data_IF_501231747527
#
_entry.id   IF_501231747527
#
_cell.length_a   1.000
_cell.length_b   1.000
_cell.length_c   1.000
_cell.angle_alpha   90.00
_cell.angle_beta   90.00
_cell.angle_gamma   90.00
#
_symmetry.space_group_name_H-M   'P 1'
#
loop_
_entity.id
_entity.type
_entity.pdbx_description
1 polymer ?
#
# COMPACT_ATOMS: atom_id res chain seq x y z
N UNK A 1 15.87 -19.96 11.41
CA UNK A 1 16.89 -19.30 9.99
C UNK A 1 16.61 -17.82 10.36
N UNK A 2 17.69 -16.87 10.33
CA UNK A 2 17.57 -15.37 10.86
C UNK A 2 17.02 -14.57 9.65
N UNK A 3 16.09 -13.75 10.21
CA UNK A 3 15.30 -12.50 9.56
C UNK A 3 16.02 -11.71 8.44
N UNK A 4 16.76 -12.41 7.51
CA UNK A 4 17.14 -11.48 6.24
C UNK A 4 16.02 -11.38 5.70
N UNK A 5 14.79 -11.76 5.31
CA UNK A 5 14.01 -11.49 4.24
C UNK A 5 12.79 -10.08 4.84
N UNK A 6 12.83 -10.13 6.22
CA UNK A 6 12.13 -8.92 6.48
C UNK A 6 13.56 -7.67 7.02
N UNK A 7 14.51 -7.39 6.06
CA UNK A 7 15.22 -6.59 6.57
C UNK A 7 15.19 -5.18 5.38
N UNK A 8 14.24 -5.66 4.39
CA UNK A 8 13.88 -4.55 3.54
C UNK A 8 12.68 -4.07 2.96
N UNK A 9 12.02 -3.78 3.91
CA UNK A 9 10.78 -3.86 3.99
C UNK A 9 10.49 -1.80 3.85
N UNK A 10 9.72 -1.24 3.19
CA UNK A 10 9.54 0.35 3.20
C UNK A 10 8.21 0.54 3.12
N UNK A 11 8.12 1.61 4.13
CA UNK A 11 7.17 2.40 4.00
C UNK A 11 7.05 3.44 3.55
N UNK A 12 5.62 3.80 3.24
CA UNK A 12 5.58 4.97 2.26
C UNK A 12 4.87 5.80 3.18
N UNK A 13 4.51 7.13 3.28
CA UNK A 13 3.84 8.07 4.63
C UNK A 13 3.69 9.01 3.44
N UNK A 14 2.01 9.32 3.13
CA UNK A 14 1.58 10.25 2.71
C UNK A 14 1.88 11.02 3.50
N UNK A 15 1.67 12.60 3.15
CA UNK A 15 1.92 13.63 3.84
C UNK A 15 1.19 14.94 2.85
N UNK A 16 -0.06 14.26 2.99
CA UNK A 16 -1.00 15.36 2.38
C UNK A 16 -2.50 16.27 3.35
N UNK A 17 -1.89 17.76 3.36
CA UNK A 17 -2.15 18.19 4.29
C UNK A 17 -3.36 19.51 3.10
N UNK A 18 -4.89 19.70 3.46
CA UNK A 18 -5.90 20.25 2.88
C UNK A 18 -6.55 21.04 3.36
N UNK A 19 -6.62 22.34 3.79
CA UNK A 19 -7.10 23.48 4.34
C UNK A 19 -9.08 22.77 4.52
N UNK A 20 -9.29 23.13 5.61
CA UNK A 20 -10.69 22.19 5.98
C UNK A 20 -11.77 22.84 5.15
N UNK A 21 -11.71 24.43 4.96
CA UNK A 21 -12.63 25.19 4.65
C UNK A 21 -13.43 25.53 5.58
N UNK A 22 -12.88 25.31 7.07
CA UNK A 22 -13.42 26.36 7.99
C UNK A 22 -12.71 27.33 9.10
N UNK A 23 -13.29 28.11 10.00
CA UNK A 23 -12.22 28.64 10.91
C UNK A 23 -13.21 28.53 12.14
N UNK A 24 -12.35 28.57 13.22
CA UNK A 24 -13.10 28.71 14.59
C UNK A 24 -13.61 29.86 14.75
N UNK A 25 -14.99 29.67 15.32
CA UNK A 25 -15.91 30.88 15.55
C UNK A 25 -15.47 31.26 17.28
N UNK A 26 -15.67 32.54 17.56
CA UNK A 26 -15.94 33.01 18.87
C UNK A 26 -17.44 33.37 19.05
N UNK A 27 -17.74 32.47 19.91
CA UNK A 27 -19.60 32.73 19.72
C UNK A 27 -19.99 34.26 20.46
N UNK A 28 -19.19 34.81 21.35
CA UNK A 28 -19.62 36.04 21.59
C UNK A 28 -19.41 37.14 20.47
N UNK A 29 -18.49 36.88 20.28
CA UNK A 29 -17.87 38.12 19.30
C UNK A 29 -18.58 37.53 17.43
N UNK A 30 -18.70 36.78 16.99
CA UNK A 30 -19.44 36.08 15.90
C UNK A 30 -21.10 36.18 15.43
N UNK A 31 -21.51 35.86 16.84
CA UNK A 31 -23.04 36.10 17.12
C UNK A 31 -23.74 37.56 17.20
N UNK A 32 -22.69 38.28 16.99
CA UNK A 32 -23.03 39.86 17.98
C UNK A 32 -23.59 40.31 16.35
N UNK A 33 -25.07 40.63 16.03
CA UNK A 33 -25.35 41.54 14.62
C UNK A 33 -25.75 40.08 14.05
N UNK A 34 -25.90 38.67 14.04
CA UNK A 34 -26.46 37.62 13.40
C UNK A 34 -28.40 38.08 13.69
N UNK A 35 -28.54 38.04 12.20
CA UNK A 35 -30.55 38.15 11.94
C UNK A 35 -30.85 36.62 12.73
N UNK A 36 -30.16 35.93 13.37
CA UNK A 36 -30.78 34.33 14.45
C UNK A 36 -29.87 33.44 14.10
N UNK A 37 -29.95 32.44 14.55
CA UNK A 37 -28.92 31.44 14.59
C UNK A 37 -28.37 30.79 13.33
N UNK A 38 -27.26 30.82 13.20
CA UNK A 38 -27.11 30.34 11.43
C UNK A 38 -27.48 28.37 11.59
N UNK A 39 -27.61 28.51 10.22
CA UNK A 39 -27.81 26.99 9.99
C UNK A 39 -26.79 26.44 10.18
N UNK A 40 -26.98 25.11 10.18
CA UNK A 40 -26.21 23.80 10.55
C UNK A 40 -25.15 23.90 9.53
N UNK A 41 -25.56 24.04 8.02
CA UNK A 41 -24.84 23.57 6.80
C UNK A 41 -23.75 24.69 7.40
N UNK A 42 -23.63 26.11 7.70
CA UNK A 42 -22.75 27.18 8.37
C UNK A 42 -21.49 27.27 9.03
N UNK A 43 -22.70 26.46 10.28
CA UNK A 43 -21.58 26.00 11.93
C UNK A 43 -22.06 24.85 12.51
N UNK A 44 -20.81 24.40 12.28
CA UNK A 44 -20.75 22.91 12.93
C UNK A 44 -19.53 23.29 13.88
N UNK A 45 -20.05 22.31 15.33
CA UNK A 45 -18.59 21.93 16.42
C UNK A 45 -17.76 23.77 16.67
N UNK A 46 -18.43 24.63 16.67
CA UNK A 46 -17.77 25.55 17.00
C UNK A 46 -16.80 26.43 15.96
N UNK A 47 -17.07 25.86 14.38
CA UNK A 47 -16.15 26.03 13.75
C UNK A 47 -17.41 27.04 12.74
N UNK A 48 -17.25 27.39 11.43
CA UNK A 48 -18.11 27.95 10.28
C UNK A 48 -17.28 27.76 9.16
N UNK A 49 -18.19 27.25 8.59
CA UNK A 49 -17.56 27.26 6.70
C UNK A 49 -17.36 28.12 5.86
N UNK A 50 -16.45 28.67 5.89
CA UNK A 50 -16.44 30.37 4.82
C UNK A 50 -16.33 30.20 3.08
N UNK A 51 -16.16 29.06 2.91
CA UNK A 51 -16.58 28.54 1.36
C UNK A 51 -17.31 27.23 1.36
N UNK A 52 -18.20 26.84 -0.03
CA UNK A 52 -18.72 25.75 -0.17
C UNK A 52 -17.84 24.45 -0.19
N UNK A 53 -18.16 23.50 0.81
CA UNK A 53 -17.27 22.44 0.79
C UNK A 53 -16.66 21.84 -0.44
N UNK A 54 -17.72 22.22 -1.97
CA UNK A 54 -17.56 21.36 -3.01
C UNK A 54 -16.04 21.40 -3.16
N UNK A 55 -15.61 23.12 -3.11
CA UNK A 55 -14.20 23.26 -3.97
C UNK A 55 -13.40 22.74 -3.11
N UNK A 56 -13.78 21.85 -2.38
CA UNK A 56 -11.90 21.05 -2.14
C UNK A 56 -12.15 19.57 -2.17
N UNK A 57 -13.37 19.61 -3.28
CA UNK A 57 -13.33 18.35 -3.78
C UNK A 57 -12.43 17.59 -4.39
N UNK A 58 -11.36 18.85 -5.56
CA UNK A 58 -10.77 18.18 -6.46
C UNK A 58 -9.02 17.41 -5.75
N UNK A 59 -9.01 18.46 -4.77
CA UNK A 59 -7.88 17.97 -3.58
C UNK A 59 -8.21 17.04 -3.03
N UNK A 60 -9.28 16.64 -2.28
CA UNK A 60 -9.65 15.36 -1.95
C UNK A 60 -9.78 14.56 -2.76
N UNK A 61 -9.95 14.65 -3.46
CA UNK A 61 -10.32 13.25 -4.78
C UNK A 61 -8.73 12.84 -5.19
N UNK A 62 -7.49 13.41 -5.09
CA UNK A 62 -6.04 13.61 -4.94
C UNK A 62 -5.80 12.74 -3.64
N UNK A 63 -6.05 13.36 -2.64
CA UNK A 63 -6.04 12.46 -1.45
C UNK A 63 -6.56 10.92 -1.68
N UNK A 64 -7.78 11.03 -1.69
CA UNK A 64 -8.43 9.18 -1.90
C UNK A 64 -7.34 8.46 -3.42
N UNK A 65 -7.34 9.07 -4.48
CA UNK A 65 -6.47 8.30 -5.17
C UNK A 65 -5.09 8.15 -5.00
N UNK A 66 -4.47 8.93 -4.22
CA UNK A 66 -3.42 8.73 -3.51
C UNK A 66 -3.27 7.41 -2.33
N UNK A 67 -4.15 7.09 -1.71
CA UNK A 67 -4.42 6.13 -0.78
C UNK A 67 -5.04 4.29 -1.54
N UNK A 68 -5.78 4.74 -2.52
CA UNK A 68 -5.68 3.63 -3.49
C UNK A 68 -4.76 3.09 -4.27
N UNK A 69 -4.23 3.83 -4.56
CA UNK A 69 -2.72 3.69 -5.79
C UNK A 69 -1.73 3.11 -5.05
N UNK A 70 -1.13 3.39 -3.35
CA UNK A 70 -1.04 2.67 -2.11
C UNK A 70 -1.26 1.74 -1.84
N UNK A 71 -2.65 1.54 -1.71
CA UNK A 71 -2.76 0.40 -1.30
C UNK A 71 -2.88 -0.57 -2.35
N UNK A 72 -2.93 -0.49 -3.87
CA UNK A 72 -2.64 -1.18 -4.74
C UNK A 72 -1.45 -1.60 -4.83
N UNK A 73 -0.24 -1.42 -4.13
CA UNK A 73 0.95 -1.69 -4.62
C UNK A 73 1.71 -2.14 -3.03
N UNK A 74 0.99 -1.73 -1.90
CA UNK A 74 1.46 -2.17 -0.79
C UNK A 74 -0.09 -2.81 0.26
N UNK A 75 0.52 -2.72 1.45
CA UNK A 75 -0.27 -2.91 2.74
C UNK A 75 -0.55 -2.09 3.43
N UNK A 76 -1.52 -1.71 4.22
CA UNK A 76 -1.97 -0.26 5.03
C UNK A 76 -1.07 -1.17 6.78
N UNK A 77 -0.53 -0.20 6.94
CA UNK A 77 -0.22 -0.05 8.51
C UNK A 77 -0.12 0.82 8.67
N UNK A 78 0.02 1.41 10.61
CA UNK A 78 -0.25 2.41 11.10
C UNK A 78 1.08 3.69 10.91
N UNK A 79 2.09 3.39 9.95
CA UNK A 79 2.75 4.00 10.02
C UNK A 79 2.92 4.58 8.53
N UNK A 80 1.73 3.95 7.42
CA UNK A 80 1.23 4.14 6.27
C UNK A 80 1.61 3.01 5.17
N UNK A 81 2.15 2.94 4.16
CA UNK A 81 1.81 1.33 3.64
C UNK A 81 3.06 0.96 3.51
N UNK A 82 3.27 -0.25 3.46
CA UNK A 82 3.82 -1.10 3.29
C UNK A 82 4.01 -1.96 2.00
N UNK A 83 5.51 -1.15 1.50
CA UNK A 83 5.63 -1.83 0.00
C UNK A 83 7.13 -2.36 0.31
N UNK A 84 6.68 -3.16 -1.02
CA UNK A 84 8.13 -4.07 -1.21
C UNK A 84 9.62 -3.40 -2.47
N UNK A 85 10.22 -3.54 -1.67
CA UNK A 85 11.77 -2.77 -3.16
C UNK A 85 11.59 -2.59 -4.26
N UNK A 86 10.44 -3.73 -4.72
CA UNK A 86 10.58 -3.83 -6.27
C UNK A 86 9.32 -2.87 -6.68
N UNK A 87 8.32 -2.38 -5.66
CA UNK A 87 7.74 -0.65 -5.84
C UNK A 87 8.03 0.45 -5.81
N UNK A 88 8.99 0.31 -5.57
CA UNK A 88 9.49 2.14 -4.99
C UNK A 88 9.66 2.89 -6.53
N UNK A 89 10.11 2.64 -7.27
CA UNK A 89 9.97 3.01 -8.49
C UNK A 89 8.88 3.51 -9.28
N UNK A 90 7.49 3.09 -8.82
CA UNK A 90 6.60 2.80 -9.29
C UNK A 90 5.23 3.84 -8.54
N UNK A 91 6.02 3.99 -6.98
CA UNK A 91 5.45 4.29 -5.92
C UNK A 91 5.98 6.28 -6.18
N UNK A 92 7.30 6.49 -6.84
CA UNK A 92 7.54 7.79 -7.14
C UNK A 92 6.65 8.55 -8.40
N UNK A 93 6.73 7.64 -9.48
CA UNK A 93 5.84 7.85 -10.28
C UNK A 93 4.70 7.99 -10.05
N UNK A 94 3.65 7.31 -9.43
CA UNK A 94 2.91 8.03 -9.15
C UNK A 94 2.73 8.94 -7.77
N UNK A 95 3.09 9.15 -7.01
CA UNK A 95 3.06 10.00 -5.97
C UNK A 95 3.47 11.78 -6.66
N UNK A 96 4.79 11.60 -8.07
CA UNK A 96 4.83 12.83 -9.01
C UNK A 96 3.84 13.38 -9.58
N UNK A 97 2.73 12.31 -10.56
CA UNK A 97 1.96 12.39 -10.90
C UNK A 97 0.60 13.05 -9.81
N UNK A 98 0.32 12.69 -9.09
CA UNK A 98 -0.50 12.79 -8.12
C UNK A 98 -0.27 14.35 -7.72
N UNK A 99 1.05 14.85 -7.37
CA UNK A 99 1.62 15.65 -6.88
C UNK A 99 1.14 16.92 -7.69
N UNK A 100 1.44 16.74 -9.08
CA UNK A 100 0.88 17.40 -10.02
C UNK A 100 -0.12 18.11 -9.99
N UNK A 101 -1.40 16.51 -10.02
CA UNK A 101 -2.57 17.27 -9.95
C UNK A 101 -3.03 17.67 -9.11
N UNK A 102 -2.70 17.55 -7.74
CA UNK A 102 -2.82 18.38 -6.66
C UNK A 102 -2.71 19.93 -6.93
N UNK A 103 -2.04 19.60 -7.26
CA UNK A 103 -1.18 21.51 -7.21
C UNK A 103 -1.95 22.41 -7.97
N UNK A 104 -2.20 21.68 -9.26
CA UNK A 104 -2.86 22.36 -9.93
C UNK A 104 -4.45 22.50 -9.74
N UNK A 105 -4.76 21.56 -8.57
CA UNK A 105 -6.18 21.99 -7.94
C UNK A 105 -6.37 22.91 -6.54
N UNK A 106 -5.04 22.88 -5.86
CA UNK A 106 -4.58 24.14 -4.93
C UNK A 106 -4.33 25.32 -5.53
N UNK A 107 -3.69 25.31 -6.99
CA UNK A 107 -3.73 26.58 -7.67
C UNK A 107 -4.69 26.96 -8.16
N UNK A 108 -5.59 26.11 -8.85
CA UNK A 108 -7.21 27.06 -9.34
C UNK A 108 -7.89 27.04 -8.05
N UNK A 109 -8.17 26.36 -6.50
CA UNK A 109 -8.68 26.95 -5.92
C UNK A 109 -8.43 28.41 -5.04
N UNK A 110 -6.76 28.75 -5.68
CA UNK A 110 -6.45 29.84 -4.83
C UNK A 110 -6.80 30.83 -5.58
N UNK A 111 -6.36 30.76 -6.82
CA UNK A 111 -7.10 31.71 -8.24
C UNK A 111 -8.31 31.95 -8.39
N UNK A 112 -9.44 31.15 -7.77
CA UNK A 112 -11.30 31.76 -7.44
C UNK A 112 -11.34 31.62 -6.09
N UNK A 113 -10.39 31.91 -5.27
CA UNK A 113 -10.67 31.65 -3.76
C UNK A 113 -11.91 33.33 -3.81
N UNK A 114 -11.32 34.03 -3.72
CA UNK A 114 -12.48 35.77 -3.96
C UNK A 114 -13.64 35.35 -4.05
N UNK A 115 -13.76 34.46 -5.43
CA UNK A 115 -15.02 34.69 -6.17
C UNK A 115 -15.77 33.40 -5.29
N UNK A 116 -15.03 32.61 -4.91
CA UNK A 116 -15.53 31.30 -4.31
C UNK A 116 -16.63 31.78 -2.99
N UNK A 117 -15.83 33.17 -2.40
CA UNK A 117 -16.03 33.27 -1.18
C UNK A 117 -17.22 34.19 -1.17
N UNK A 118 -17.05 35.08 -2.22
CA UNK A 118 -18.32 35.85 -2.60
C UNK A 118 -19.98 35.05 -2.60
N UNK A 119 -19.72 33.78 -3.50
CA UNK A 119 -20.57 33.11 -3.65
C UNK A 119 -21.26 32.47 -3.01
N UNK A 120 -20.18 31.87 -1.48
CA UNK A 120 -20.82 31.45 -0.70
C UNK A 120 -21.74 32.75 -0.21
N UNK A 121 -20.98 33.82 0.60
CA UNK A 121 -21.56 34.90 1.36
C UNK A 121 -23.39 35.16 0.34
N UNK A 122 -22.99 34.95 -1.17
CA UNK A 122 -24.50 35.33 -1.43
C UNK A 122 -25.33 34.20 -0.79
N UNK A 123 -25.19 32.52 -1.03
CA UNK A 123 -25.98 31.95 -1.35
C UNK A 123 -26.68 31.85 0.63
N UNK A 124 -25.76 32.67 1.08
CA UNK A 124 -26.16 32.55 2.87
C UNK A 124 -26.90 34.01 3.15
N UNK A 125 -27.48 34.45 2.92
CA UNK A 125 -27.84 36.09 2.99
C UNK A 125 -28.17 36.12 4.67
N UNK A 126 -27.90 37.28 5.06
CA UNK A 126 -27.69 37.35 6.99
C UNK A 126 -26.75 37.02 7.18
N UNK A 127 -25.88 36.26 7.26
CA UNK A 127 -24.79 35.97 7.47
C UNK A 127 -23.55 36.56 6.90
N UNK A 128 -23.56 37.34 6.24
CA UNK A 128 -22.07 37.80 5.50
C UNK A 128 -20.99 38.38 6.12
N UNK A 129 -21.43 39.07 7.36
CA UNK A 129 -20.20 39.68 8.26
C UNK A 129 -19.74 38.41 8.87
N UNK A 130 -20.49 37.36 9.40
CA UNK A 130 -20.01 35.96 10.02
C UNK A 130 -18.78 35.35 9.56
N UNK A 131 -18.91 35.30 7.92
CA UNK A 131 -18.65 35.09 7.01
C UNK A 131 -17.40 35.55 6.76
N UNK A 132 -17.17 36.82 6.67
CA UNK A 132 -16.01 37.45 6.51
C UNK A 132 -14.99 37.50 7.49
N UNK A 133 -15.86 37.78 8.65
CA UNK A 133 -14.74 37.95 10.18
C UNK A 133 -13.55 36.42 10.32
N UNK A 134 -12.54 36.91 10.52
CA UNK A 134 -11.23 35.83 10.81
C UNK A 134 -11.21 35.05 9.38
N UNK A 135 -11.61 35.08 8.27
CA UNK A 135 -11.55 34.71 6.76
C UNK A 135 -9.79 34.78 6.52
N UNK A 136 -9.43 33.63 6.25
CA UNK A 136 -7.94 33.29 6.02
C UNK A 136 -8.11 34.27 4.63
N UNK A 137 -6.58 34.95 4.34
CA UNK A 137 -6.24 35.20 2.81
C UNK A 137 -6.40 34.05 1.80
N UNK A 138 -6.26 34.13 0.42
CA UNK A 138 -5.65 33.11 -0.57
C UNK A 138 -4.19 32.22 -0.43
N UNK A 139 -3.89 33.51 0.35
CA UNK A 139 -2.37 32.98 0.84
C UNK A 139 -2.08 32.14 1.91
N UNK A 140 -2.73 32.34 2.58
CA UNK A 140 -2.94 31.83 4.25
C UNK A 140 -3.49 30.48 3.40
N UNK A 141 -4.25 30.13 2.92
CA UNK A 141 -5.23 28.85 1.96
C UNK A 141 -4.04 28.02 1.08
N UNK A 142 -3.37 28.56 0.67
CA UNK A 142 -1.97 27.73 -0.22
C UNK A 142 -1.02 27.36 0.66
N UNK A 143 -1.18 28.16 1.45
CA UNK A 143 0.35 27.41 2.53
C UNK A 143 -0.46 26.67 3.32
N UNK A 144 -1.70 26.57 3.77
CA UNK A 144 -2.37 25.59 4.41
C UNK A 144 -2.69 23.95 4.12
N UNK A 145 -2.34 23.88 2.34
CA UNK A 145 -2.91 23.02 1.48
C UNK A 145 -1.71 22.42 0.78
N UNK A 146 -0.78 21.32 1.39
CA UNK A 146 0.44 20.61 0.77
C UNK A 146 0.26 19.00 0.67
N UNK A 147 1.39 18.92 -0.38
CA UNK A 147 1.20 17.23 -0.97
C UNK A 147 2.64 16.40 -0.51
N UNK A 148 2.98 15.94 -0.03
CA UNK A 148 4.40 15.66 -0.26
C UNK A 148 4.06 13.76 0.50
N UNK A 149 5.03 13.24 0.43
CA UNK A 149 5.18 11.52 0.69
C UNK A 149 6.91 11.80 1.13
N UNK A 150 6.76 10.67 2.36
CA UNK A 150 8.21 10.34 2.48
C UNK A 150 7.92 8.95 3.02
N UNK A 151 9.07 8.63 2.66
CA UNK A 151 9.74 6.76 2.14
C UNK A 151 11.00 6.48 3.22
N UNK A 152 10.78 5.52 3.71
CA UNK A 152 11.68 4.96 4.80
C UNK A 152 11.72 3.54 4.89
N UNK A 153 13.57 3.37 5.02
CA UNK A 153 13.53 1.99 5.03
C UNK A 153 13.31 1.07 6.26
N UNK A 154 12.76 0.18 6.52
CA UNK A 154 12.20 -0.31 7.92
C UNK A 154 12.93 -1.24 8.52
N UNK A 155 13.70 -1.16 9.97
CA UNK A 155 14.57 -2.42 10.37
C UNK A 155 14.45 -2.62 11.76
N UNK A 156 14.59 -3.76 12.86
CA UNK A 156 14.65 -3.95 13.72
C UNK A 156 15.51 -3.32 14.62
N UNK A 157 15.03 -2.85 15.90
CA UNK A 157 16.27 -2.35 16.90
C UNK A 157 16.99 -3.44 17.21
N UNK A 158 18.31 -3.06 17.34
CA UNK A 158 18.99 -4.28 17.52
C UNK A 158 19.25 -4.22 19.18
N UNK A 159 18.59 -5.22 19.42
CA UNK A 159 17.90 -6.00 20.96
C UNK A 159 16.97 -6.77 20.97
N UNK A 160 16.92 -7.69 21.59
CA UNK A 160 15.69 -9.01 21.47
C UNK A 160 14.58 -8.84 21.16
N UNK A 161 14.18 -8.16 21.84
CA UNK A 161 12.94 -7.87 22.18
C UNK A 161 12.68 -6.72 20.89
N UNK A 162 13.30 -5.70 20.36
CA UNK A 162 13.17 -5.35 19.16
C UNK A 162 12.73 -5.84 18.45
N UNK A 163 13.75 -7.46 17.91
CA UNK A 163 13.60 -8.08 16.97
C UNK A 163 11.92 -9.31 16.72
N UNK A 164 11.53 -9.20 18.01
CA UNK A 164 10.62 -10.50 18.30
C UNK A 164 9.56 -9.06 18.56
N UNK A 165 9.51 -8.31 18.33
CA UNK A 165 8.34 -7.30 18.13
C UNK A 165 8.34 -6.83 16.90
N UNK A 166 9.56 -6.60 15.92
CA UNK A 166 9.78 -6.15 14.26
C UNK A 166 8.95 -7.90 13.67
N UNK A 167 9.43 -8.61 13.89
CA UNK A 167 8.89 -10.34 13.91
C UNK A 167 7.50 -10.33 13.86
N UNK A 168 7.12 -9.89 14.83
CA UNK A 168 5.14 -9.44 15.29
C UNK A 168 4.70 -8.82 14.30
N UNK A 169 5.06 -7.20 13.88
CA UNK A 169 5.07 -6.70 13.09
C UNK A 169 4.84 -7.13 11.35
N UNK A 170 6.18 -7.95 11.20
CA UNK A 170 5.99 -8.74 10.03
C UNK A 170 4.45 -10.08 9.62
N UNK A 171 4.45 -10.81 10.97
CA UNK A 171 3.40 -11.94 10.72
C UNK A 171 2.01 -11.18 10.36
N UNK A 172 1.96 -9.82 11.39
CA UNK A 172 0.59 -8.98 11.35
C UNK A 172 0.54 -8.44 9.93
N UNK A 173 1.37 -8.02 9.49
CA UNK A 173 1.67 -7.50 7.38
C UNK A 173 1.09 -8.42 6.73
N UNK A 174 1.51 -9.82 7.09
CA UNK A 174 1.17 -10.79 6.11
C UNK A 174 -0.05 -11.29 6.40
N UNK A 175 -0.75 -11.25 7.88
CA UNK A 175 -2.42 -11.16 7.65
C UNK A 175 -2.74 -10.28 7.08
N UNK A 176 -2.36 -9.25 7.28
CA UNK A 176 -3.42 -8.00 6.60
C UNK A 176 -2.90 -7.99 5.07
N UNK A 177 -2.15 -8.81 4.39
CA UNK A 177 -2.38 -8.62 2.99
C UNK A 177 -2.93 -10.34 2.85
N UNK A 178 -2.94 -11.24 3.57
CA UNK A 178 -3.94 -12.40 3.22
C UNK A 178 -5.40 -11.70 2.84
N UNK A 179 -5.83 -11.23 3.85
CA UNK A 179 -7.16 -10.24 4.21
C UNK A 179 -7.57 -9.28 2.90
N UNK A 180 -6.31 -8.64 2.90
CA UNK A 180 -6.51 -7.55 1.67
C UNK A 180 -6.61 -8.30 0.26
N UNK A 181 -5.70 -9.50 0.05
CA UNK A 181 -6.01 -10.18 -1.17
C UNK A 181 -7.52 -10.82 -1.18
N UNK A 182 -7.89 -11.45 -0.28
CA UNK A 182 -9.00 -12.10 -0.04
C UNK A 182 -9.82 -11.11 -0.21
N UNK A 183 -10.43 -10.00 0.21
CA UNK A 183 -11.44 -8.57 -0.23
C UNK A 183 -11.01 -8.31 -1.67
N UNK A 184 -10.67 -7.85 -2.61
CA UNK A 184 -10.10 -7.52 -3.32
C UNK A 184 -10.27 -8.93 -4.48
N UNK A 185 -10.12 -10.26 -4.25
CA UNK A 185 -10.56 -11.55 -4.85
C UNK A 185 -11.92 -11.47 -5.14
N UNK A 186 -12.70 -11.47 -3.62
CA UNK A 186 -14.21 -11.40 -3.85
C UNK A 186 -14.96 -10.16 -4.67
N UNK A 187 -14.00 -9.12 -4.63
CA UNK A 187 -14.78 -7.95 -5.09
C UNK A 187 -14.79 -8.18 -6.88
N UNK A 188 -13.34 -8.80 -6.78
CA UNK A 188 -13.13 -8.71 -8.79
C UNK A 188 -14.34 -9.64 -8.92
N UNK A 189 -14.36 -11.12 -8.15
CA UNK A 189 -15.26 -12.51 -8.38
C UNK A 189 -16.68 -11.70 -8.83
N UNK A 190 -17.34 -11.25 -7.55
CA UNK A 190 -18.66 -10.64 -8.15
C UNK A 190 -19.01 -9.47 -9.08
N UNK A 191 -17.78 -8.37 -9.17
CA UNK A 191 -17.97 -7.32 -10.17
C UNK A 191 -18.08 -7.66 -11.46
N UNK A 192 -17.03 -8.84 -11.81
CA UNK A 192 -16.48 -9.26 -13.43
C UNK A 192 -16.51 -10.42 -13.27
N UNK A 193 -16.45 -11.60 -12.66
CA UNK A 193 -16.99 -12.68 -13.38
C UNK A 193 -18.08 -13.74 -12.31
N UNK A 194 -18.72 -13.76 -11.73
CA UNK A 194 -20.02 -13.74 -11.40
C UNK A 194 -20.83 -13.87 -12.26
N UNK A 195 -21.57 -14.55 -13.12
CA UNK A 195 -22.36 -15.52 -14.25
C UNK A 195 -22.23 -14.87 -15.42
N UNK A 196 -20.94 -14.70 -15.76
CA UNK A 196 -20.11 -14.34 -17.19
C UNK A 196 -19.38 -14.90 -17.79
N UNK A 197 -19.90 -15.34 -18.79
CA UNK A 197 -19.70 -16.37 -20.01
C UNK A 197 -17.95 -15.83 -20.67
N UNK A 198 -18.25 -14.66 -20.42
CA UNK A 198 -16.61 -13.98 -21.29
C UNK A 198 -15.91 -12.53 -20.51
N UNK A 199 -15.38 -12.44 -20.02
CA UNK A 199 -14.45 -11.11 -19.13
C UNK A 199 -13.48 -10.61 -19.85
N UNK A 200 -13.85 -9.19 -19.43
CA UNK A 200 -12.64 -8.48 -20.50
C UNK A 200 -11.18 -8.04 -20.12
N UNK A 201 -10.14 -7.66 -20.78
CA UNK A 201 -8.96 -7.91 -20.48
C UNK A 201 -8.54 -6.66 -19.26
N UNK A 202 -10.17 -5.84 -19.08
CA UNK A 202 -9.87 -4.40 -17.84
C UNK A 202 -9.76 -5.46 -16.38
N UNK A 203 -10.73 -6.50 -16.43
CA UNK A 203 -10.99 -7.01 -15.12
C UNK A 203 -9.59 -8.26 -14.77
N UNK A 204 -9.03 -9.04 -16.36
CA UNK A 204 -8.15 -9.59 -16.30
C UNK A 204 -6.69 -8.79 -15.94
N UNK A 205 -6.78 -8.00 -16.52
CA UNK A 205 -5.72 -7.14 -15.27
C UNK A 205 -5.67 -6.66 -14.28
N UNK A 206 -6.63 -6.20 -13.61
CA UNK A 206 -7.22 -6.01 -11.92
C UNK A 206 -6.52 -7.63 -11.53
N UNK A 207 -6.73 -8.94 -12.12
CA UNK A 207 -6.05 -9.69 -11.55
C UNK A 207 -5.17 -10.35 -11.21
N UNK A 208 -4.12 -9.86 -12.72
CA UNK A 208 -2.14 -9.73 -12.79
C UNK A 208 -2.24 -8.88 -11.83
N UNK A 209 -2.26 -7.93 -10.98
CA UNK A 209 -2.12 -6.71 -10.64
C UNK A 209 -2.27 -7.58 -9.24
N UNK A 210 -2.95 -8.07 -8.70
CA UNK A 210 -3.92 -9.09 -7.28
C UNK A 210 -2.64 -10.03 -7.40
N UNK A 211 -2.10 -10.67 -8.32
CA UNK A 211 -1.14 -11.61 -8.56
C UNK A 211 0.67 -11.01 -8.30
N UNK A 212 0.76 -10.54 -9.02
CA UNK A 212 1.77 -9.75 -8.61
C UNK A 212 1.82 -9.38 -7.18
N UNK A 213 0.88 -7.95 -6.64
CA UNK A 213 0.96 -8.27 -5.42
C UNK A 213 1.38 -9.07 -4.18
N UNK A 214 0.52 -10.46 -4.23
CA UNK A 214 0.97 -11.27 -3.86
C UNK A 214 2.29 -11.72 -4.13
N UNK A 215 2.79 -12.37 -5.17
CA UNK A 215 4.39 -12.60 -5.43
C UNK A 215 4.73 -11.85 -4.69
N UNK A 216 5.06 -10.33 -5.00
CA UNK A 216 5.95 -9.08 -4.54
C UNK A 216 6.58 -9.49 -2.71
N UNK A 217 5.53 -10.42 -1.84
CA UNK A 217 5.13 -10.07 -0.79
C UNK A 217 5.64 -11.32 -0.24
N UNK A 218 6.01 -12.23 -0.93
CA UNK A 218 6.80 -13.60 -0.43
C UNK A 218 7.97 -13.45 0.66
N UNK A 219 8.39 -11.78 0.00
CA UNK A 219 9.43 -11.91 0.98
C UNK A 219 9.02 -11.64 2.80
N UNK A 220 7.89 -10.90 3.21
CA UNK A 220 7.37 -11.14 4.17
C UNK A 220 7.17 -12.37 4.43
N UNK A 221 6.48 -13.88 3.92
CA UNK A 221 6.07 -14.60 4.35
C UNK A 221 6.46 -15.72 3.10
N UNK A 222 7.30 -16.40 2.98
CA UNK A 222 8.14 -17.83 2.33
C UNK A 222 6.90 -18.78 1.93
N UNK A 223 5.93 -19.18 2.48
CA UNK A 223 4.80 -20.43 2.58
C UNK A 223 4.07 -19.73 1.11
N UNK A 224 3.63 -18.21 0.99
CA UNK A 224 3.36 -17.51 -0.14
C UNK A 224 3.44 -18.07 -1.30
N UNK A 225 4.66 -18.13 -1.51
CA UNK A 225 5.36 -18.32 -2.93
C UNK A 225 5.05 -19.23 -3.86
N UNK A 226 4.42 -20.51 -3.16
CA UNK A 226 4.18 -21.89 -4.40
C UNK A 226 2.62 -21.29 -5.01
N UNK A 227 1.93 -20.83 -3.87
CA UNK A 227 0.60 -20.22 -4.46
C UNK A 227 1.04 -19.46 -5.81
N UNK A 228 1.36 -18.35 -5.17
CA UNK A 228 1.89 -16.70 -6.05
C UNK A 228 2.40 -17.53 -7.47
N UNK A 229 3.52 -18.18 -7.53
CA UNK A 229 3.66 -19.30 -8.70
C UNK A 229 2.96 -19.99 -9.48
N UNK A 230 1.87 -20.98 -8.95
CA UNK A 230 0.77 -21.29 -9.33
C UNK A 230 -0.14 -20.53 -10.16
N UNK A 231 -0.80 -19.20 -9.07
CA UNK A 231 -1.37 -18.67 -10.00
C UNK A 231 -0.61 -17.57 -11.06
N UNK A 232 0.42 -16.90 -10.88
CA UNK A 232 1.33 -16.39 -12.13
C UNK A 232 1.16 -17.59 -13.41
N UNK A 233 1.45 -18.58 -13.68
CA UNK A 233 1.60 -19.71 -14.63
C UNK A 233 0.40 -19.93 -15.10
N UNK A 234 -0.72 -19.67 -14.34
CA UNK A 234 -2.01 -19.78 -14.97
C UNK A 234 -2.63 -18.19 -15.85
N UNK A 235 -2.18 -17.34 -15.16
CA UNK A 235 -2.66 -16.18 -15.63
C UNK A 235 -1.22 -15.73 -16.77
N UNK A 236 -0.32 -16.24 -16.82
CA UNK A 236 0.65 -16.74 -17.92
C UNK A 236 0.21 -17.02 -19.85
N UNK A 237 -0.53 -18.06 -19.05
CA UNK A 237 -1.53 -18.77 -20.25
C UNK A 237 -2.36 -17.90 -20.91
N UNK A 238 -2.97 -17.21 -20.23
CA UNK A 238 -4.20 -16.02 -20.43
C UNK A 238 -3.89 -15.44 -21.59
N UNK A 239 -4.49 -14.99 -22.85
CA UNK A 239 -4.25 -13.74 -23.51
C UNK A 239 -4.33 -12.75 -23.14
N UNK A 240 -3.42 -12.00 -23.57
CA UNK A 240 -3.18 -10.94 -23.52
C UNK A 240 -3.75 -9.45 -24.03
N UNK A 241 -4.56 -10.04 -24.94
CA UNK A 241 -5.57 -8.98 -25.50
C UNK A 241 -6.88 -9.78 -26.11
N UNK A 242 -8.18 -8.90 -26.28
CA UNK A 242 -9.57 -9.92 -26.59
C UNK A 242 -9.61 -10.43 -25.42
N UNK A 243 -11.21 -10.15 -25.30
CA UNK A 243 -11.62 -11.01 -23.92
C UNK A 243 -12.01 -12.19 -23.72
N UNK A 244 -11.41 -12.84 -22.66
CA UNK A 244 -11.40 -14.40 -22.09
C UNK A 244 -12.72 -15.13 -22.86
N UNK A 245 -12.43 -16.19 -23.27
CA UNK A 245 -13.79 -17.15 -23.49
C UNK A 245 -13.85 -17.80 -22.40
N UNK A 246 -15.32 -18.64 -22.34
CA UNK A 246 -15.67 -19.37 -21.69
C UNK A 246 -14.94 -20.00 -20.74
N UNK A 247 -14.11 -20.55 -21.30
CA UNK A 247 -12.91 -21.72 -20.98
C UNK A 247 -11.95 -20.76 -19.72
N UNK A 248 -11.75 -19.50 -20.25
CA UNK A 248 -10.58 -18.96 -19.60
C UNK A 248 -11.11 -18.30 -18.35
N UNK A 249 -12.24 -17.71 -18.71
CA UNK A 249 -13.16 -17.13 -17.68
C UNK A 249 -13.76 -18.26 -16.61
N UNK A 250 -13.96 -19.67 -16.74
CA UNK A 250 -13.99 -20.40 -15.44
C UNK A 250 -13.18 -19.95 -14.47
N UNK A 251 -11.42 -20.67 -15.95
CA UNK A 251 -10.27 -21.23 -14.97
C UNK A 251 -9.61 -20.13 -14.04
N UNK A 252 -9.74 -18.75 -14.50
CA UNK A 252 -9.47 -17.51 -13.14
C UNK A 252 -10.25 -17.08 -12.55
N UNK A 253 -12.06 -17.38 -12.63
CA UNK A 253 -12.80 -17.56 -11.56
C UNK A 253 -12.85 -18.34 -10.68
N UNK A 254 -12.46 -19.59 -11.09
CA UNK A 254 -11.84 -20.73 -10.19
C UNK A 254 -10.53 -20.09 -8.93
N UNK A 255 -9.64 -19.98 -10.02
CA UNK A 255 -8.63 -19.02 -9.23
C UNK A 255 -9.21 -18.26 -8.16
N UNK A 256 -9.79 -16.85 -9.12
CA UNK A 256 -10.04 -16.14 -7.70
C UNK A 256 -10.75 -16.66 -6.06
N UNK A 257 -11.91 -17.62 -6.45
CA UNK A 257 -12.41 -18.50 -5.73
C UNK A 257 -11.32 -18.64 -4.52
N UNK A 258 -10.24 -19.31 -5.02
CA UNK A 258 -9.31 -20.25 -3.86
C UNK A 258 -8.52 -18.70 -3.35
N UNK A 259 -8.56 -17.48 -4.09
CA UNK A 259 -8.12 -16.70 -3.22
C UNK A 259 -8.62 -15.87 -2.31
N UNK A 260 -10.38 -16.76 -2.54
CA UNK A 260 -11.05 -15.87 -1.46
C UNK A 260 -11.03 -16.06 -0.42
N UNK A 261 -10.45 -17.19 0.43
CA UNK A 261 -10.01 -17.53 1.86
C UNK A 261 -8.48 -17.14 2.20
N UNK A 262 -8.26 -16.25 3.07
CA UNK A 262 -6.94 -15.69 3.63
C UNK A 262 -6.33 -17.15 4.50
N UNK A 263 -6.58 -18.17 5.16
CA UNK A 263 -6.01 -19.47 5.28
C UNK A 263 -5.91 -19.98 4.44
N UNK A 264 -7.00 -20.91 3.22
CA UNK A 264 -6.11 -21.06 2.17
C UNK A 264 -5.08 -20.82 1.37
N UNK A 265 -5.07 -19.71 1.44
CA UNK A 265 -3.80 -18.50 0.67
C UNK A 265 -2.11 -18.81 1.88
N UNK A 266 -2.91 -19.06 2.97
CA UNK A 266 -1.26 -19.43 3.45
C UNK A 266 -0.81 -20.67 3.75
N UNK A 267 -2.61 -21.62 4.18
CA UNK A 267 -1.87 -23.28 3.98
C UNK A 267 -1.39 -24.17 2.75
N UNK A 268 -2.32 -23.30 1.61
CA UNK A 268 -1.66 -24.26 0.60
C UNK A 268 0.24 -24.26 0.16
N UNK A 269 0.68 -23.11 0.76
CA UNK A 269 2.19 -23.19 0.89
C UNK A 269 3.16 -23.90 1.80
N UNK A 270 2.14 -24.91 2.70
CA UNK A 270 2.17 -25.76 3.35
C UNK A 270 3.07 -26.91 3.22
N UNK A 271 2.30 -27.56 1.90
CA UNK A 271 2.43 -28.87 1.50
C UNK A 271 2.84 -28.75 0.69
N UNK A 272 3.84 -27.92 -0.18
CA UNK A 272 4.78 -27.98 -0.92
C UNK A 272 6.32 -26.86 -0.57
N UNK A 273 6.26 -26.18 0.82
CA UNK A 273 7.55 -26.34 1.33
C UNK A 273 8.00 -27.47 2.04
N UNK A 274 6.52 -28.59 2.73
CA UNK A 274 7.44 -29.56 3.08
C UNK A 274 7.99 -30.84 1.94
N UNK A 275 7.79 -30.98 0.72
CA UNK A 275 7.71 -31.40 -0.25
C UNK A 275 9.84 -30.97 -0.72
N UNK A 276 9.70 -29.47 -0.93
CA UNK A 276 11.17 -29.36 -0.66
C UNK A 276 12.24 -29.48 0.25
N UNK A 277 11.90 -29.25 0.87
CA UNK A 277 12.48 -29.62 2.69
C UNK A 277 12.87 -31.19 2.56
N UNK A 278 12.11 -32.19 1.41
CA UNK A 278 12.55 -33.48 1.88
C UNK A 278 12.88 -33.70 0.87
N UNK A 279 12.99 -32.92 -0.75
CA UNK A 279 13.77 -32.81 -1.68
C UNK A 279 15.76 -32.37 -1.71
N UNK A 280 15.91 -31.27 -0.61
CA UNK A 280 16.89 -30.49 -0.10
C UNK A 280 17.54 -31.75 0.35
N UNK A 281 17.08 -32.22 1.40
CA UNK A 281 17.56 -33.77 2.13
C UNK A 281 17.79 -34.42 1.60
N UNK A 282 17.07 -35.01 0.42
CA UNK A 282 17.47 -36.79 0.25
C UNK A 282 18.67 -36.47 -1.35
N UNK A 283 18.57 -34.89 -1.66
CA UNK A 283 19.74 -34.61 -2.80
C UNK A 283 21.08 -34.59 -2.11
N UNK A 284 21.52 -34.14 -0.57
CA UNK A 284 22.90 -34.19 0.01
C UNK A 284 22.91 -35.60 0.69
N UNK A 285 22.27 -36.85 0.52
CA UNK A 285 22.56 -38.04 1.34
C UNK A 285 23.21 -39.03 0.51
N UNK A 286 23.22 -38.96 -1.13
CA UNK A 286 24.07 -39.82 -1.86
C UNK A 286 25.31 -39.60 -2.51
N UNK A 287 26.24 -40.43 -1.61
CA UNK A 287 27.86 -40.60 -1.83
C UNK A 287 27.78 -42.35 -2.02
N UNK A 288 28.35 -43.07 -2.66
CA UNK A 288 28.51 -44.57 -2.17
C UNK A 288 29.85 -44.61 -1.94
N UNK A 289 30.02 -45.15 -0.31
CA UNK A 289 31.21 -45.99 -0.03
C UNK A 289 31.56 -46.88 -1.20
N UNK A 290 33.30 -46.71 -1.20
CA UNK A 290 34.23 -47.98 -1.14
C UNK A 290 35.21 -47.92 -0.35
N UNK A 291 35.73 -48.52 0.61
CA UNK A 291 36.15 -48.95 1.38
C UNK A 291 37.61 -49.64 0.42
N UNK A 292 39.00 -48.83 0.87
CA UNK A 292 40.06 -49.82 1.27
C UNK A 292 40.86 -49.13 2.15
N UNK A 293 41.09 -49.96 2.84
CA UNK A 293 42.45 -49.90 4.05
C UNK A 293 43.42 -49.66 3.22
N UNK A 294 44.46 -49.16 3.97
CA UNK A 294 45.85 -49.38 4.50
C UNK A 294 46.76 -48.57 5.00
N UNK A 295 47.48 -48.70 6.23
CA UNK A 295 48.28 -48.38 6.86
C UNK A 295 49.08 -46.90 7.00
N UNK A 296 49.27 -46.49 8.00
CA UNK A 296 49.99 -45.45 8.50
C UNK A 296 51.25 -45.97 8.00
N UNK A 297 52.63 -44.99 8.09
CA UNK A 297 53.02 -44.69 8.81
C UNK A 297 53.90 -43.19 9.31
N UNK A 298 54.13 -43.24 10.87
CA UNK A 298 54.92 -41.53 11.06
C UNK A 298 56.19 -41.30 10.57
N UNK A 299 56.36 -40.28 10.19
CA UNK A 299 57.58 -39.40 10.85
C UNK A 299 57.63 -37.82 10.92
N UNK A 300 58.28 -37.61 12.03
CA UNK A 300 58.59 -36.02 12.12
C UNK A 300 60.01 -35.90 11.36
N UNK A 301 59.35 -34.22 10.68
CA UNK A 301 61.24 -33.50 11.27
C UNK A 301 60.85 -32.15 10.60
N UNK A 302 61.13 -31.09 11.43
CA UNK A 302 61.60 -29.65 11.23
C UNK A 302 60.81 -28.68 10.75
N UNK A 303 61.41 -27.35 11.46
CA UNK A 303 60.95 -26.31 11.22
C UNK A 303 61.55 -25.43 10.09
N UNK A 304 61.07 -24.40 9.81
CA UNK A 304 62.17 -23.00 9.58
C UNK A 304 61.52 -21.91 9.52
N UNK A 305 61.51 -20.43 10.48
CA UNK A 305 61.54 -19.54 9.49
C UNK A 305 60.92 -18.39 8.73
N UNK A 306 60.01 -17.47 9.07
CA UNK A 306 59.82 -16.32 9.02
C UNK A 306 60.77 -15.32 7.92
N UNK A 307 60.84 -14.16 7.13
CA UNK A 307 60.72 -13.16 7.89
C UNK A 307 59.37 -12.28 6.96
N UNK A 308 59.38 -11.51 7.40
CA UNK A 308 58.62 -10.26 7.15
C UNK A 308 58.78 -9.28 5.93
N UNK A 309 57.86 -8.32 5.78
CA UNK A 309 58.65 -6.95 5.38
C UNK A 309 57.85 -6.72 3.93
N UNK A 310 57.37 -6.14 3.27
CA UNK A 310 56.81 -5.03 3.15
C UNK A 310 55.41 -4.40 3.15
#
# INVERSE_FOLDING_TARGET
MSSKALSDVIVVTPVIRIWSGQVTMRRDEDLSGASGLPPKELVSDGSKRILDPKALTKMESQRRCVNRDLARLGVRSPMGFLITPTSETAVHEEMAARKVDFIAARDALVSDYDRLCTQWEAKNPGFEQLLRRNRPTAAEVAKACDFDYAIYKVSAVDSEMGQERFETVAKATTSALAEDISANAKAILKDSFDNRESVTQRAVNVVRELVRKLQSFTMFDPRILPTAKALGKVLEDMPKTGPLDTTQTLIVGAMLRSMCNPDQLLTLGIGEVAEEEEEETQTQVQLPGVDTQTAAPSREVEATAAPAVF
#
